data_IF_896870966523
#
_entry.id   IF_896870966523
#
_cell.length_a   1.000
_cell.length_b   1.000
_cell.length_c   1.000
_cell.angle_alpha   90.00
_cell.angle_beta   90.00
_cell.angle_gamma   90.00
#
_symmetry.space_group_name_H-M   'P 1'
#
loop_
_entity.id
_entity.type
_entity.pdbx_description
1 polymer ?
#
# COMPACT_ATOMS: atom_id res chain seq x y z
N UNK A 1 -1.12 0.51 -17.94
CA UNK A 1 -0.64 -0.52 -17.35
C UNK A 1 1.05 0.18 -16.65
N UNK A 2 1.32 1.08 -17.23
CA UNK A 2 2.57 1.86 -17.28
C UNK A 2 2.65 2.86 -15.53
N UNK A 3 1.35 3.26 -15.70
CA UNK A 3 0.86 4.45 -14.38
C UNK A 3 1.00 3.28 -13.21
N UNK A 4 0.26 2.01 -13.40
CA UNK A 4 0.02 1.19 -12.17
C UNK A 4 1.40 0.68 -11.79
N UNK A 5 2.28 0.24 -12.59
CA UNK A 5 3.96 0.17 -12.47
C UNK A 5 4.19 1.25 -11.62
N UNK A 6 4.70 2.45 -11.92
CA UNK A 6 4.98 3.71 -11.30
C UNK A 6 4.54 3.79 -10.11
N UNK A 7 3.03 3.59 -9.73
CA UNK A 7 1.99 3.99 -8.53
C UNK A 7 2.76 3.14 -7.55
N UNK A 8 2.66 1.59 -8.05
CA UNK A 8 3.37 0.35 -7.17
C UNK A 8 4.79 0.68 -6.92
N UNK A 9 5.78 1.17 -7.79
CA UNK A 9 7.38 1.53 -7.43
C UNK A 9 7.14 2.22 -5.76
N UNK A 10 6.18 3.71 -6.03
CA UNK A 10 6.23 4.54 -5.28
C UNK A 10 5.20 3.81 -4.00
N UNK A 11 4.66 3.22 -3.97
CA UNK A 11 4.58 2.01 -2.90
C UNK A 11 5.18 0.87 -2.47
N UNK A 12 6.38 0.73 -3.04
CA UNK A 12 7.43 -0.36 -2.61
C UNK A 12 8.63 0.67 -1.78
N UNK A 13 8.66 2.13 -2.27
CA UNK A 13 9.54 3.43 -1.52
C UNK A 13 8.76 3.34 -0.21
N UNK A 14 7.48 3.97 -0.23
CA UNK A 14 6.65 4.12 1.13
C UNK A 14 6.76 3.32 2.21
N UNK A 15 6.72 1.85 1.63
CA UNK A 15 7.06 0.37 2.34
C UNK A 15 8.00 0.41 3.01
N UNK A 16 8.95 1.14 2.24
CA UNK A 16 10.63 0.41 2.93
C UNK A 16 11.07 1.79 4.05
N UNK A 17 10.47 2.81 3.53
CA UNK A 17 10.30 4.02 4.46
C UNK A 17 9.94 3.42 5.86
N UNK A 18 8.87 2.98 5.88
CA UNK A 18 7.73 2.73 7.21
C UNK A 18 8.28 1.08 7.85
N UNK A 19 9.40 0.45 6.65
CA UNK A 19 10.20 -0.39 7.36
C UNK A 19 11.40 -0.37 8.34
N UNK A 20 12.02 0.91 7.82
CA UNK A 20 13.14 1.82 8.60
C UNK A 20 12.24 1.83 9.34
N UNK A 21 11.24 2.64 9.80
CA UNK A 21 10.85 3.25 11.08
C UNK A 21 10.75 2.35 12.20
N UNK A 22 10.13 1.11 11.58
CA UNK A 22 9.72 -0.33 12.34
C UNK A 22 11.24 -0.69 12.72
N UNK A 23 12.16 -0.75 12.43
CA UNK A 23 13.53 -1.21 12.76
C UNK A 23 14.53 0.10 13.41
N UNK A 24 13.82 1.44 13.71
CA UNK A 24 14.74 2.58 13.83
C UNK A 24 14.73 2.48 15.32
N UNK A 25 16.00 3.20 15.72
CA UNK A 25 16.19 3.67 17.15
C UNK A 25 15.51 4.57 17.50
N UNK A 26 15.92 5.76 16.30
CA UNK A 26 16.28 7.38 16.70
C UNK A 26 14.64 7.90 15.88
N UNK A 27 14.35 8.94 16.38
CA UNK A 27 12.72 9.89 15.83
C UNK A 27 13.06 9.89 14.58
N UNK A 28 12.63 10.17 13.33
CA UNK A 28 12.69 10.88 12.37
C UNK A 28 11.85 12.25 12.98
N UNK A 29 12.45 13.41 12.15
CA UNK A 29 11.66 14.45 12.35
C UNK A 29 10.93 14.74 11.13
N UNK A 30 10.69 14.05 10.09
CA UNK A 30 9.50 14.49 9.16
C UNK A 30 8.62 13.58 9.31
N UNK A 31 8.28 12.77 10.25
CA UNK A 31 7.28 12.08 10.36
C UNK A 31 6.56 12.39 11.61
N UNK A 32 7.19 12.89 12.59
CA UNK A 32 6.52 13.11 13.96
C UNK A 32 6.44 15.04 13.86
N UNK A 33 5.24 14.99 12.95
CA UNK A 33 4.80 16.44 12.81
C UNK A 33 3.58 16.64 14.21
N UNK A 34 4.24 17.38 15.18
CA UNK A 34 2.99 17.34 16.37
C UNK A 34 2.51 16.25 17.08
N UNK A 35 1.48 16.24 17.51
CA UNK A 35 0.70 15.27 18.73
C UNK A 35 0.05 14.55 17.78
N UNK A 36 -0.54 14.73 16.70
CA UNK A 36 -1.40 13.94 15.71
C UNK A 36 -0.80 12.99 15.03
N UNK A 37 0.36 13.48 14.46
CA UNK A 37 1.18 12.97 13.09
C UNK A 37 2.17 11.97 13.76
N UNK A 38 2.70 11.12 13.86
CA UNK A 38 3.84 10.36 14.83
C UNK A 38 3.80 8.81 13.78
N UNK A 39 4.74 9.05 13.16
CA UNK A 39 5.22 7.34 12.56
C UNK A 39 5.84 6.41 13.14
N UNK A 40 6.56 6.79 14.01
CA UNK A 40 7.13 5.43 15.23
C UNK A 40 6.05 5.09 15.86
N UNK A 41 5.50 5.75 16.49
CA UNK A 41 4.34 5.29 17.60
C UNK A 41 3.42 3.95 16.36
N UNK A 42 3.14 4.34 15.40
CA UNK A 42 1.98 3.47 14.32
C UNK A 42 3.00 1.99 13.79
N UNK A 43 4.51 2.92 13.81
CA UNK A 43 5.30 1.59 13.30
C UNK A 43 5.56 0.68 14.02
N UNK A 44 5.61 0.91 15.06
CA UNK A 44 6.34 0.11 16.40
C UNK A 44 5.16 -0.70 17.36
N UNK A 45 3.74 0.15 16.82
CA UNK A 45 2.48 -0.24 17.88
C UNK A 45 2.99 -2.47 17.64
N UNK A 46 1.88 -2.46 18.26
CA UNK A 46 1.50 -4.39 18.58
C UNK A 46 0.65 -4.07 16.62
N UNK A 47 0.00 -3.56 16.78
CA UNK A 47 -0.64 -3.62 15.11
C UNK A 47 0.22 -3.69 13.79
N UNK A 48 1.67 -3.42 14.13
CA UNK A 48 2.48 -2.99 12.80
C UNK A 48 3.22 -4.40 12.35
N UNK A 49 2.96 -5.18 13.50
CA UNK A 49 3.36 -6.67 12.87
C UNK A 49 1.86 -7.83 13.02
N UNK A 50 2.41 -8.75 11.82
CA UNK A 50 1.25 -9.87 12.29
C UNK A 50 1.66 -11.31 12.19
N UNK A 51 1.80 -11.75 13.30
CA UNK A 51 2.56 -12.77 13.58
C UNK A 51 4.25 -13.02 13.12
N UNK A 52 4.87 -11.96 13.73
CA UNK A 52 5.96 -11.63 14.03
C UNK A 52 6.57 -10.86 12.32
N UNK A 53 5.50 -10.80 11.84
CA UNK A 53 5.90 -10.28 10.29
C UNK A 53 5.46 -8.56 10.36
N UNK A 54 6.37 -7.77 9.86
CA UNK A 54 6.01 -6.25 9.95
C UNK A 54 5.47 -5.80 8.83
N UNK A 55 4.61 -5.64 9.24
CA UNK A 55 3.24 -4.92 8.08
C UNK A 55 3.64 -4.02 6.74
N UNK A 56 4.70 -3.44 7.16
CA UNK A 56 5.20 -2.71 5.97
C UNK A 56 6.03 -3.93 5.02
N UNK A 57 6.71 -4.89 5.40
CA UNK A 57 7.24 -5.90 4.50
C UNK A 57 6.15 -7.02 3.64
N UNK A 58 4.65 -6.41 4.56
CA UNK A 58 3.80 -7.25 3.87
C UNK A 58 3.45 -6.52 2.76
N UNK A 59 3.52 -4.99 2.92
CA UNK A 59 2.97 -3.79 2.20
C UNK A 59 3.67 -3.93 0.45
N UNK A 60 5.45 -4.27 0.94
CA UNK A 60 6.12 -4.19 -0.50
C UNK A 60 6.25 -5.41 -0.55
N UNK A 61 6.05 -6.75 -0.81
CA UNK A 61 5.24 -8.02 -1.26
C UNK A 61 4.54 -7.44 -2.03
N UNK A 62 3.36 -6.94 -2.00
CA UNK A 62 1.56 -6.68 -2.07
C UNK A 62 2.14 -5.83 -3.35
N UNK A 63 3.14 -4.95 -3.05
CA UNK A 63 3.02 -3.73 -4.20
C UNK A 63 4.39 -4.53 -5.60
N UNK A 64 4.96 -5.41 -4.81
CA UNK A 64 5.67 -5.95 -6.02
C UNK A 64 5.19 -6.83 -7.04
N UNK A 65 4.39 -7.43 -6.07
CA UNK A 65 3.54 -8.63 -6.66
C UNK A 65 2.32 -7.52 -8.26
N UNK A 66 2.04 -6.69 -7.79
CA UNK A 66 1.05 -5.62 -8.59
C UNK A 66 2.28 -5.11 -9.88
N UNK A 67 3.72 -4.73 -9.39
CA UNK A 67 4.49 -4.14 -10.79
C UNK A 67 4.89 -5.73 -10.91
N UNK A 68 4.59 -6.43 -10.75
CA UNK A 68 4.99 -8.15 -11.56
C UNK A 68 4.14 -8.38 -12.37
N UNK A 69 2.43 -7.66 -12.26
CA UNK A 69 1.24 -8.13 -12.88
C UNK A 69 1.60 -7.09 -13.91
N UNK A 70 1.79 -5.98 -14.09
CA UNK A 70 1.97 -4.83 -14.73
C UNK A 70 2.69 -4.74 -15.45
N UNK A 71 3.22 -5.62 -15.21
CA UNK A 71 5.16 -5.42 -16.08
C UNK A 71 5.22 -6.65 -16.85
N UNK A 72 5.36 -7.73 -15.91
CA UNK A 72 5.75 -9.31 -16.80
C UNK A 72 4.49 -9.83 -17.76
N UNK A 73 3.53 -9.63 -16.68
CA UNK A 73 2.44 -10.12 -17.23
C UNK A 73 1.66 -9.47 -17.63
N UNK A 74 1.96 -8.29 -18.49
CA UNK A 74 1.22 -7.20 -19.03
C UNK A 74 0.14 -7.53 -20.23
N UNK A 75 0.40 -8.66 -20.93
CA UNK A 75 0.15 -9.40 -22.17
C UNK A 75 -1.05 -9.99 -21.79
N UNK A 76 -1.27 -10.79 -20.68
CA UNK A 76 -1.96 -11.95 -20.45
C UNK A 76 -3.68 -11.28 -20.16
N UNK A 77 -4.96 -12.18 -20.91
CA UNK A 77 -6.26 -11.70 -20.94
C UNK A 77 -6.26 -11.36 -19.43
N UNK A 78 -6.01 -12.35 -18.48
CA UNK A 78 -6.61 -12.29 -17.13
C UNK A 78 -6.06 -11.10 -16.26
N UNK A 79 -4.66 -10.94 -16.59
CA UNK A 79 -4.29 -9.41 -15.66
C UNK A 79 -4.90 -8.26 -15.01
N UNK A 80 -5.63 -7.76 -15.94
CA UNK A 80 -6.45 -6.75 -15.47
C UNK A 80 -7.24 -7.21 -14.22
N UNK A 81 -8.22 -8.23 -14.34
CA UNK A 81 -8.72 -8.88 -13.24
C UNK A 81 -8.08 -9.26 -12.11
N UNK A 82 -6.80 -9.92 -12.01
CA UNK A 82 -5.78 -10.49 -11.27
C UNK A 82 -5.18 -8.95 -10.52
N UNK A 83 -5.17 -8.44 -11.36
CA UNK A 83 -4.49 -6.73 -10.81
C UNK A 83 -5.83 -6.01 -10.12
N UNK A 84 -6.62 -5.74 -10.20
CA UNK A 84 -7.65 -5.31 -10.03
C UNK A 84 -7.91 -6.06 -8.33
N UNK A 85 -8.57 -7.61 -8.66
CA UNK A 85 -8.53 -7.96 -7.20
C UNK A 85 -7.52 -7.64 -6.85
N UNK A 86 -6.08 -7.78 -6.56
CA UNK A 86 -5.01 -7.38 -5.91
C UNK A 86 -4.43 -6.50 -5.47
N UNK A 87 -5.33 -5.18 -5.49
CA UNK A 87 -5.40 -3.81 -5.79
C UNK A 87 -6.59 -3.76 -4.81
N UNK A 88 -7.66 -4.65 -4.80
CA UNK A 88 -8.83 -4.24 -3.90
C UNK A 88 -8.59 -4.82 -2.87
N UNK A 89 -7.72 -5.93 -2.34
CA UNK A 89 -7.12 -6.73 -1.38
C UNK A 89 -6.75 -5.86 -0.33
N UNK A 90 -5.60 -5.04 -1.24
CA UNK A 90 -4.27 -3.85 -0.79
C UNK A 90 -5.42 -3.17 -0.12
N UNK A 91 -5.89 -2.53 -0.90
CA UNK A 91 -7.12 -1.49 -0.46
C UNK A 91 -7.72 -1.61 1.15
N UNK A 92 -8.61 -2.76 0.75
CA UNK A 92 -8.88 -3.29 2.03
C UNK A 92 -8.18 -3.67 3.34
N UNK A 93 -6.55 -3.76 3.09
CA UNK A 93 -6.06 -4.03 4.46
C UNK A 93 -5.63 -2.85 4.68
N UNK A 94 -5.27 -1.73 3.64
CA UNK A 94 -4.99 -0.27 4.31
C UNK A 94 -5.92 0.12 4.72
N UNK A 95 -6.92 0.43 4.35
CA UNK A 95 -8.40 0.60 5.39
C UNK A 95 -8.78 0.13 6.47
N UNK A 96 -8.59 -1.31 6.63
CA UNK A 96 -8.61 -2.03 8.27
C UNK A 96 -7.26 -1.14 8.82
N UNK A 97 -6.15 -1.12 8.35
CA UNK A 97 -4.98 -0.51 9.04
C UNK A 97 -5.16 1.32 9.37
N UNK A 98 -5.91 1.84 8.63
CA UNK A 98 -6.20 3.30 8.90
C UNK A 98 -7.31 3.39 9.84
N UNK A 99 -8.91 2.38 10.34
CA UNK A 99 -9.25 2.13 11.29
C UNK A 99 -8.21 1.90 12.37
N UNK A 100 -7.70 1.50 12.34
CA UNK A 100 -7.09 0.93 13.96
C UNK A 100 -5.68 2.24 14.28
N UNK A 101 -5.68 3.17 13.48
CA UNK A 101 -5.23 4.31 13.66
C UNK A 101 -5.60 5.36 14.38
N UNK A 102 -7.01 5.49 13.38
CA UNK A 102 -7.87 6.74 14.26
C UNK A 102 -8.42 6.33 15.31
N UNK A 103 -8.69 4.96 15.34
CA UNK A 103 -9.63 4.36 16.78
C UNK A 103 -8.94 3.62 18.02
N UNK A 104 -8.07 3.37 17.60
CA UNK A 104 -7.34 2.72 18.31
C UNK A 104 -6.02 3.50 19.23
N UNK A 105 -5.21 3.68 18.51
CA UNK A 105 -3.68 4.56 18.41
C UNK A 105 -3.99 5.84 18.51
N UNK A 106 -5.10 6.85 17.89
CA UNK A 106 -5.49 7.90 18.16
C UNK A 106 -4.41 8.84 17.20
N UNK A 107 -3.25 8.16 16.77
CA UNK A 107 -2.30 9.02 15.95
C UNK A 107 -2.53 8.58 14.47
N UNK A 108 -1.84 9.62 13.80
CA UNK A 108 -1.97 9.20 12.26
C UNK A 108 0.04 9.15 11.80
N UNK A 109 -0.50 7.80 10.89
CA UNK A 109 1.22 7.97 10.09
C UNK A 109 1.08 8.43 8.80
N UNK A 110 1.93 9.58 7.70
CA UNK A 110 2.10 10.33 6.83
C UNK A 110 2.33 9.03 5.69
N UNK A 111 3.53 8.34 6.46
CA UNK A 111 3.75 6.81 5.59
C UNK A 111 2.45 6.08 4.90
N UNK A 112 1.60 6.24 6.07
CA UNK A 112 0.37 4.63 5.69
C UNK A 112 -0.66 5.47 5.17
N UNK A 113 -1.17 7.08 5.43
CA UNK A 113 -2.03 7.49 4.44
C UNK A 113 -1.57 8.14 2.76
N UNK A 114 -0.08 8.05 2.59
CA UNK A 114 0.59 7.75 1.42
C UNK A 114 0.55 6.68 1.04
N UNK A 115 0.42 5.83 2.01
CA UNK A 115 0.60 4.17 0.91
C UNK A 115 -1.24 3.87 0.40
N UNK A 116 -2.37 4.35 1.51
CA UNK A 116 -3.51 4.37 1.07
C UNK A 116 -4.33 4.73 0.28
N UNK A 117 -3.30 6.50 -0.27
CA UNK A 117 -3.55 6.96 -1.66
C UNK A 117 -2.86 6.37 -2.71
N UNK A 118 -1.48 5.78 -2.55
CA UNK A 118 -1.35 5.48 -4.21
C UNK A 118 -1.98 3.62 -3.95
N UNK A 119 -2.62 3.27 -3.19
CA UNK A 119 -3.61 1.60 -3.55
C UNK A 119 -4.70 2.07 -3.75
N UNK A 120 -5.12 3.33 -2.99
CA UNK A 120 -6.52 3.67 -3.74
C UNK A 120 -6.49 3.75 -5.63
N UNK A 121 -5.46 4.88 -5.56
CA UNK A 121 -5.44 5.41 -7.45
C UNK A 121 -5.11 4.35 -7.70
N UNK A 122 -4.60 2.90 -7.44
CA UNK A 122 -3.69 1.72 -8.54
C UNK A 122 -5.01 0.74 -8.49
N UNK A 123 -6.08 0.75 -7.51
CA UNK A 123 -7.25 0.23 -7.53
C UNK A 123 -8.37 0.95 -8.88
N UNK A 124 -8.19 2.04 -8.76
CA UNK A 124 -9.34 3.22 -9.64
C UNK A 124 -8.67 2.35 -10.88
N UNK A 125 -7.19 2.47 -11.23
CA UNK A 125 -6.45 2.68 -12.47
C UNK A 125 -6.93 0.95 -12.87
N UNK A 126 -6.92 0.42 -12.18
CA UNK A 126 -7.10 -1.40 -12.72
C UNK A 126 -8.36 -1.31 -12.90
N UNK A 127 -9.83 -1.19 -11.87
CA UNK A 127 -10.74 -0.97 -12.63
C UNK A 127 -10.63 -0.17 -13.73
N UNK A 128 -10.39 0.47 -14.25
CA UNK A 128 -10.59 1.52 -15.80
C UNK A 128 -9.81 0.35 -16.08
N UNK A 129 -8.78 -0.01 -16.09
CA UNK A 129 -8.49 -0.89 -17.52
C UNK A 129 -9.00 -2.41 -17.91
N UNK A 130 -9.46 -2.71 -16.74
CA UNK A 130 -10.38 -4.38 -16.64
C UNK A 130 -11.76 -3.69 -17.23
N UNK A 131 -12.20 -2.85 -16.85
CA UNK A 131 -13.39 -2.39 -17.80
C UNK A 131 -12.99 -2.17 -19.32
N UNK A 132 -12.30 -1.51 -19.56
CA UNK A 132 -11.90 -1.08 -21.01
C UNK A 132 -11.67 -2.62 -21.74
N UNK A 133 -11.19 -3.52 -20.97
CA UNK A 133 -10.62 -4.44 -21.83
C UNK A 133 -11.95 -5.78 -21.94
N UNK A 134 -12.84 -5.56 -20.92
CA UNK A 134 -14.06 -6.43 -20.94
C UNK A 134 -14.62 -5.81 -22.30
N UNK A 135 -14.84 -4.51 -22.39
CA UNK A 135 -15.63 -3.99 -23.69
C UNK A 135 -15.36 -4.39 -24.55
N UNK A 136 -13.85 -3.82 -24.73
CA UNK A 136 -13.13 -4.59 -26.29
C UNK A 136 -13.59 -5.74 -26.56
N UNK A 137 -13.54 -6.80 -25.49
CA UNK A 137 -13.94 -8.22 -25.96
C UNK A 137 -15.31 -8.46 -26.64
N UNK A 138 -16.44 -7.73 -26.13
CA UNK A 138 -17.27 -8.26 -26.82
C UNK A 138 -17.65 -7.45 -28.19
#
# INVERSE_FOLDING_TARGET
>A
MSFVAILAVCGIAVSSVSLQHHYAISKTAYCDIGDTFNCDIVNRSEYSSILGIPVALIGMLGYAALVGLATVYRERRETPAMLFGAAAAGLAFALYLTYIEARVLGVWCILCLSSLALIAMTTMLAAVIWWKRDSSSE
#
